data_IF_414689280136
#
_entry.id   IF_414689280136
#
_cell.length_a   1.000
_cell.length_b   1.000
_cell.length_c   1.000
_cell.angle_alpha   90.00
_cell.angle_beta   90.00
_cell.angle_gamma   90.00
#
_symmetry.space_group_name_H-M   'P 1'
#
loop_
_entity.id
_entity.type
_entity.pdbx_description
1 polymer ?
#
# COMPACT_ATOMS: atom_id res chain seq x y z
N UNK A 1 -58.08 -15.03 9.12
CA UNK A 1 -56.68 -16.77 8.75
C UNK A 1 -55.42 -16.36 9.00
N UNK A 2 -54.77 -15.29 9.68
CA UNK A 2 -53.49 -14.33 9.22
C UNK A 2 -52.50 -15.45 8.40
N UNK A 3 -51.66 -15.20 7.64
CA UNK A 3 -50.24 -15.98 6.79
C UNK A 3 -49.59 -15.06 7.46
N UNK A 4 -48.75 -16.12 8.01
CA UNK A 4 -47.64 -16.01 8.94
C UNK A 4 -46.23 -16.63 7.97
N UNK A 5 -46.27 -14.88 7.59
CA UNK A 5 -44.68 -14.25 7.07
C UNK A 5 -43.46 -15.21 7.94
N UNK A 6 -42.94 -15.94 7.36
CA UNK A 6 -41.19 -16.02 8.30
C UNK A 6 -40.63 -15.00 8.28
N UNK A 7 -40.56 -14.39 9.13
CA UNK A 7 -39.26 -13.44 9.13
C UNK A 7 -38.10 -14.09 9.27
N UNK A 8 -37.59 -14.26 8.15
CA UNK A 8 -35.86 -14.79 8.20
C UNK A 8 -34.95 -13.94 9.28
N UNK A 9 -34.77 -14.29 10.54
CA UNK A 9 -34.13 -13.91 11.37
C UNK A 9 -32.60 -13.46 10.45
N UNK A 10 -31.80 -12.25 11.16
CA UNK A 10 -30.51 -11.64 10.31
C UNK A 10 -30.00 -13.28 10.89
N UNK A 11 -28.75 -13.60 9.85
CA UNK A 11 -28.24 -14.54 10.01
C UNK A 11 -27.24 -14.06 10.89
N UNK A 12 -27.04 -14.36 12.60
CA UNK A 12 -26.10 -14.50 13.50
C UNK A 12 -24.96 -14.70 12.78
N UNK A 13 -24.03 -13.60 12.71
CA UNK A 13 -21.99 -13.83 11.82
C UNK A 13 -21.61 -14.90 13.22
N UNK A 14 -21.03 -16.08 12.56
CA UNK A 14 -20.16 -16.89 13.25
C UNK A 14 -20.03 -16.12 14.70
N UNK A 15 -19.94 -16.06 15.62
CA UNK A 15 -19.69 -15.59 16.70
C UNK A 15 -18.38 -16.13 16.90
N UNK A 16 -16.92 -15.22 16.67
CA UNK A 16 -15.31 -15.44 16.63
C UNK A 16 -15.68 -15.77 18.00
N UNK A 17 -14.79 -17.03 18.57
CA UNK A 17 -14.74 -17.30 20.19
C UNK A 17 -13.48 -16.72 20.90
N UNK A 18 -13.06 -15.52 20.49
CA UNK A 18 -12.03 -14.89 20.83
C UNK A 18 -12.38 -13.47 21.46
N UNK A 19 -11.97 -12.85 22.53
CA UNK A 19 -11.77 -11.65 23.15
C UNK A 19 -11.71 -10.69 21.40
N UNK A 20 -11.59 -9.42 21.83
CA UNK A 20 -11.62 -8.52 20.87
C UNK A 20 -10.38 -8.07 20.08
N UNK A 21 -10.28 -7.80 18.72
CA UNK A 21 -8.86 -7.67 18.07
C UNK A 21 -8.50 -7.06 18.69
N UNK A 22 -6.98 -6.44 19.04
CA UNK A 22 -5.99 -6.13 19.97
C UNK A 22 -5.82 -4.47 18.98
N UNK A 23 -6.72 -3.81 18.63
CA UNK A 23 -6.94 -2.51 17.45
C UNK A 23 -7.39 -1.54 18.43
N UNK A 24 -6.14 -0.27 18.44
CA UNK A 24 -6.27 1.07 18.59
C UNK A 24 -6.82 1.66 17.82
N UNK A 25 -8.37 2.50 17.29
CA UNK A 25 -8.68 3.42 16.64
C UNK A 25 -8.02 4.90 16.95
N UNK A 26 -7.22 4.95 15.32
CA UNK A 26 -6.77 5.92 15.39
C UNK A 26 -6.94 7.23 15.47
N UNK A 27 -7.16 8.26 16.40
CA UNK A 27 -7.47 9.82 16.12
C UNK A 27 -7.40 10.74 14.62
N UNK A 28 -8.36 11.33 14.10
CA UNK A 28 -7.70 11.93 13.03
C UNK A 28 -7.23 12.68 13.05
N UNK A 29 -6.37 13.12 14.16
CA UNK A 29 -4.86 13.77 14.31
C UNK A 29 -3.50 12.83 13.94
N UNK A 30 -4.02 12.05 14.92
CA UNK A 30 -2.77 10.57 15.06
C UNK A 30 -3.00 10.32 13.21
N UNK A 31 -4.05 9.75 13.00
CA UNK A 31 -4.33 9.67 11.37
C UNK A 31 -3.07 10.28 10.44
N UNK A 32 -3.74 11.80 10.11
CA UNK A 32 -2.72 12.78 9.74
C UNK A 32 -1.49 13.04 9.83
N UNK A 33 -1.12 12.29 11.15
CA UNK A 33 0.69 12.43 11.24
C UNK A 33 1.17 10.59 10.24
N UNK A 34 0.55 9.88 10.76
CA UNK A 34 0.67 8.51 10.85
C UNK A 34 0.53 8.52 8.69
N UNK A 35 -0.50 9.23 8.26
CA UNK A 35 -0.47 9.34 6.90
C UNK A 35 -0.42 10.36 6.43
N UNK A 36 0.69 11.28 6.12
CA UNK A 36 0.91 11.99 5.23
C UNK A 36 0.20 12.71 3.53
N UNK A 37 -0.77 13.57 3.42
CA UNK A 37 -1.08 13.75 2.11
C UNK A 37 0.12 14.04 0.96
N UNK A 38 1.22 14.51 1.31
CA UNK A 38 1.99 14.44 0.74
C UNK A 38 3.38 13.46 0.81
N UNK A 39 3.86 12.92 -0.29
CA UNK A 39 5.13 12.21 -0.13
C UNK A 39 5.88 13.03 1.09
N UNK A 40 6.36 12.23 1.91
CA UNK A 40 7.88 12.03 2.96
C UNK A 40 9.07 12.20 2.04
N UNK A 41 10.26 13.16 2.34
CA UNK A 41 11.25 13.17 1.84
C UNK A 41 11.88 11.56 1.53
N UNK A 42 11.71 10.76 2.91
CA UNK A 42 12.36 9.50 2.88
C UNK A 42 11.31 8.74 1.51
N UNK A 43 10.00 8.55 1.43
CA UNK A 43 8.96 8.00 0.36
C UNK A 43 9.53 8.66 -1.20
N UNK A 44 9.93 9.63 -1.17
CA UNK A 44 10.78 10.40 -1.97
C UNK A 44 12.10 9.43 -2.73
N UNK A 45 12.61 9.42 -2.04
CA UNK A 45 14.25 8.53 -2.06
C UNK A 45 13.42 7.07 -2.25
N UNK A 46 12.48 6.14 -1.86
CA UNK A 46 12.38 5.11 -2.03
C UNK A 46 11.67 4.87 -3.38
N UNK A 47 10.89 5.98 -4.07
CA UNK A 47 10.20 6.17 -5.27
C UNK A 47 10.78 5.99 -6.35
N UNK A 48 12.20 7.03 -6.36
CA UNK A 48 13.24 7.45 -7.34
C UNK A 48 13.89 5.89 -7.84
N UNK A 49 13.72 4.93 -6.62
CA UNK A 49 14.27 3.17 -7.17
C UNK A 49 15.95 3.34 -7.59
N UNK A 50 16.08 2.55 -8.33
CA UNK A 50 17.24 2.42 -8.98
C UNK A 50 18.22 3.20 -9.55
N UNK A 51 19.26 3.69 -9.84
CA UNK A 51 19.73 4.64 -11.26
C UNK A 51 19.42 3.95 -12.40
N UNK A 52 19.28 2.88 -13.01
CA UNK A 52 18.68 2.40 -14.26
C UNK A 52 16.85 2.86 -14.47
N UNK A 53 16.29 2.75 -13.28
CA UNK A 53 14.83 3.33 -13.22
C UNK A 53 14.59 5.09 -12.94
N UNK A 54 15.65 5.88 -12.59
CA UNK A 54 15.53 7.36 -12.72
C UNK A 54 16.06 7.61 -14.44
N UNK A 55 17.39 6.93 -15.03
CA UNK A 55 17.75 7.40 -16.37
C UNK A 55 16.65 6.63 -17.48
N UNK A 56 16.05 6.06 -17.10
CA UNK A 56 14.61 5.73 -17.75
C UNK A 56 13.49 6.60 -17.66
N UNK A 57 13.16 7.56 -16.44
CA UNK A 57 12.56 8.85 -16.05
C UNK A 57 12.82 9.46 -16.74
N UNK A 58 14.04 9.98 -17.01
CA UNK A 58 14.71 11.14 -17.49
C UNK A 58 14.39 11.02 -18.99
N UNK A 59 15.33 9.77 -19.67
CA UNK A 59 14.84 9.92 -21.69
C UNK A 59 13.21 9.71 -21.59
N UNK A 60 12.05 8.71 -20.74
CA UNK A 60 11.32 9.48 -21.28
C UNK A 60 10.75 10.70 -20.96
N UNK A 61 10.87 11.64 -19.79
CA UNK A 61 10.73 12.90 -19.62
C UNK A 61 11.29 13.57 -21.03
N UNK A 62 12.59 13.56 -21.62
CA UNK A 62 12.97 13.94 -22.71
C UNK A 62 12.24 13.41 -24.29
N UNK A 63 11.64 12.21 -24.54
CA UNK A 63 10.69 11.84 -25.58
C UNK A 63 9.58 12.40 -25.41
N UNK A 64 8.38 12.55 -24.22
CA UNK A 64 7.50 13.13 -23.82
C UNK A 64 7.80 14.70 -24.26
N UNK A 65 8.50 15.54 -23.61
CA UNK A 65 9.16 16.78 -24.21
C UNK A 65 8.95 16.91 -25.76
N UNK A 66 9.59 16.19 -26.77
CA UNK A 66 9.91 16.46 -27.81
C UNK A 66 8.52 16.26 -28.61
N UNK A 67 7.82 15.28 -28.13
CA UNK A 67 6.56 15.30 -28.93
C UNK A 67 5.94 16.10 -28.40
N UNK A 68 5.40 16.65 -27.09
CA UNK A 68 4.58 17.41 -26.80
C UNK A 68 4.40 18.88 -27.35
N UNK A 69 6.27 19.27 -27.31
CA UNK A 69 6.40 20.79 -28.49
C UNK A 69 5.66 20.70 -29.46
N UNK A 70 6.09 19.46 -30.09
CA UNK A 70 5.36 19.22 -31.25
C UNK A 70 3.63 19.66 -31.82
N UNK A 71 2.92 19.10 -30.55
CA UNK A 71 1.81 19.13 -30.51
C UNK A 71 0.81 20.20 -29.88
N UNK A 72 1.39 20.08 -28.43
CA UNK A 72 0.79 21.01 -27.48
C UNK A 72 1.91 21.52 -27.13
N UNK A 73 2.37 22.74 -27.47
CA UNK A 73 3.84 23.27 -26.26
C UNK A 73 3.50 23.45 -24.39
N UNK A 74 1.76 24.23 -24.43
CA UNK A 74 1.52 23.97 -23.31
C UNK A 74 1.95 22.73 -22.57
N UNK A 75 2.08 21.40 -22.89
CA UNK A 75 2.46 20.29 -22.10
C UNK A 75 3.88 20.07 -21.91
N UNK A 76 4.79 20.62 -22.70
CA UNK A 76 6.11 20.15 -22.71
C UNK A 76 6.45 20.66 -21.26
N UNK A 77 6.01 21.86 -21.43
CA UNK A 77 6.75 22.06 -19.56
C UNK A 77 6.52 21.20 -18.27
N UNK A 78 5.26 20.78 -18.11
CA UNK A 78 4.68 19.05 -17.44
C UNK A 78 5.64 17.90 -17.33
N UNK A 79 6.19 17.65 -18.94
CA UNK A 79 6.57 16.96 -19.49
C UNK A 79 8.43 16.78 -19.05
N UNK A 80 8.54 17.85 -19.50
CA UNK A 80 10.45 18.32 -19.24
C UNK A 80 10.77 17.71 -17.99
N UNK A 81 9.52 18.17 -16.66
CA UNK A 81 10.21 18.03 -15.31
C UNK A 81 9.26 16.56 -15.19
N UNK A 82 8.69 15.99 -16.12
CA UNK A 82 8.32 14.74 -15.44
C UNK A 82 9.24 13.66 -14.66
N UNK A 83 10.44 13.40 -14.91
CA UNK A 83 10.86 12.47 -13.99
C UNK A 83 11.30 13.24 -12.47
N UNK A 84 11.17 14.65 -11.99
CA UNK A 84 11.50 15.27 -10.69
C UNK A 84 9.53 14.87 -10.06
N UNK A 85 8.38 15.06 -10.97
CA UNK A 85 7.41 14.98 -10.02
C UNK A 85 6.92 13.21 -10.25
N UNK A 86 7.48 12.86 -10.97
CA UNK A 86 6.48 11.28 -10.89
C UNK A 86 6.82 10.26 -9.63
N UNK A 87 8.13 10.49 -8.84
CA UNK A 87 8.06 9.94 -8.06
C UNK A 87 7.29 9.91 -6.64
N UNK A 88 7.13 11.64 -6.32
CA UNK A 88 5.99 12.68 -5.40
C UNK A 88 4.77 12.23 -6.34
N UNK A 89 4.60 12.14 -7.11
CA UNK A 89 3.19 11.64 -7.50
C UNK A 89 2.68 9.99 -7.30
N UNK A 90 3.41 9.47 -7.52
CA UNK A 90 3.53 7.80 -7.13
C UNK A 90 3.10 7.48 -5.49
N UNK A 91 4.41 8.26 -4.60
CA UNK A 91 3.88 8.26 -3.34
C UNK A 91 2.60 9.02 -3.27
N UNK A 92 2.60 9.90 -3.25
CA UNK A 92 0.67 10.65 -3.14
C UNK A 92 -0.44 10.30 -3.35
N UNK A 93 -0.12 9.15 -4.63
CA UNK A 93 -1.08 8.02 -5.18
C UNK A 93 -1.67 7.09 -4.19
N UNK A 94 -0.08 6.30 -3.54
CA UNK A 94 -0.32 5.51 -2.38
C UNK A 94 -0.83 5.72 -1.42
N UNK A 95 0.01 6.72 -1.01
CA UNK A 95 -0.63 7.70 0.82
C UNK A 95 -2.70 7.69 0.05
N UNK A 96 -2.97 8.69 -0.96
CA UNK A 96 -4.32 8.96 -1.56
C UNK A 96 -5.25 7.22 -1.33
N UNK A 97 -4.70 6.16 -1.78
CA UNK A 97 -5.10 4.88 -1.75
C UNK A 97 -5.36 4.25 -0.31
N UNK A 98 -4.36 4.47 0.84
CA UNK A 98 -4.68 4.39 2.34
C UNK A 98 -5.91 5.11 2.69
N UNK A 99 -5.79 6.24 2.42
CA UNK A 99 -6.11 7.59 2.55
C UNK A 99 -8.07 7.41 2.30
N UNK A 100 -8.66 6.67 1.35
CA UNK A 100 -9.56 6.36 0.85
C UNK A 100 -10.08 4.96 2.10
N UNK A 101 -9.40 4.98 2.67
CA UNK A 101 -10.17 3.90 4.03
C UNK A 101 -11.22 4.65 4.80
N UNK A 102 -12.25 4.20 5.09
CA UNK A 102 -13.71 4.94 6.07
C UNK A 102 -12.70 4.45 7.45
N UNK A 103 -11.76 3.61 7.68
CA UNK A 103 -11.45 3.61 9.45
C UNK A 103 -10.19 3.25 9.45
N UNK A 104 -9.36 3.37 9.94
CA UNK A 104 -8.07 3.11 10.11
C UNK A 104 -7.96 3.01 11.86
N UNK A 105 -6.98 1.67 11.83
CA UNK A 105 -6.22 1.76 13.69
C UNK A 105 -5.05 1.02 13.49
N UNK A 106 -4.48 1.22 14.33
CA UNK A 106 -3.28 0.35 14.96
C UNK A 106 -3.59 -1.08 15.40
N UNK A 107 -3.10 -1.95 14.50
CA UNK A 107 -3.33 -3.55 14.63
C UNK A 107 -2.43 -3.86 15.69
N UNK A 108 -2.29 -4.39 16.86
CA UNK A 108 -1.06 -4.68 17.32
C UNK A 108 -0.90 -6.44 17.40
N UNK A 109 -0.25 -6.73 16.72
CA UNK A 109 -0.03 -8.25 16.65
C UNK A 109 1.31 -8.65 16.26
N UNK A 110 1.42 -9.98 16.75
CA UNK A 110 2.61 -10.79 16.58
C UNK A 110 2.93 -11.72 15.72
N UNK A 111 3.86 -12.23 15.45
CA UNK A 111 4.07 -13.25 14.44
C UNK A 111 4.16 -14.38 15.25
N UNK A 112 2.68 -15.22 13.85
CA UNK A 112 2.11 -16.50 14.75
C UNK A 112 3.18 -17.99 14.27
N UNK A 113 4.03 -17.63 12.64
CA UNK A 113 4.06 -18.15 11.84
C UNK A 113 5.26 -18.03 11.16
N UNK A 114 6.05 -18.48 10.53
CA UNK A 114 6.90 -17.56 9.25
C UNK A 114 7.20 -19.48 8.60
N UNK A 115 7.26 -18.93 7.45
CA UNK A 115 7.25 -19.71 6.36
C UNK A 115 8.49 -19.26 5.33
N UNK A 116 9.46 -20.00 4.45
CA UNK A 116 10.23 -19.75 3.06
C UNK A 116 9.43 -19.82 2.48
N UNK A 117 9.55 -18.48 1.51
CA UNK A 117 8.53 -18.74 -0.20
C UNK A 117 9.53 -19.44 -0.92
N UNK A 118 9.81 -20.50 -1.26
CA UNK A 118 10.38 -21.29 -2.60
C UNK A 118 10.32 -20.35 -3.81
N UNK A 119 10.30 -19.62 -4.08
CA UNK A 119 10.53 -18.83 -5.45
C UNK A 119 11.12 -19.83 -6.47
N UNK A 120 10.27 -20.32 -7.65
CA UNK A 120 11.33 -21.53 -8.18
C UNK A 120 10.66 -20.29 -9.51
N UNK A 121 12.12 -19.27 -9.53
CA UNK A 121 12.05 -18.59 -10.99
C UNK A 121 13.65 -17.34 -10.66
N UNK A 122 14.06 -17.62 -11.98
CA UNK A 122 15.62 -17.01 -12.47
C UNK A 122 15.39 -15.15 -12.24
N UNK A 123 14.66 -14.55 -11.63
CA UNK A 123 15.84 -13.00 -10.95
C UNK A 123 15.37 -12.74 -9.89
N UNK A 124 16.82 -12.47 -9.75
CA UNK A 124 17.64 -12.03 -8.12
C UNK A 124 16.13 -11.97 -7.05
N UNK A 125 15.80 -13.15 -6.43
CA UNK A 125 15.48 -13.56 -4.96
C UNK A 125 15.91 -12.68 -4.16
N UNK A 126 15.72 -11.49 -3.79
CA UNK A 126 15.79 -11.67 -2.20
C UNK A 126 14.88 -12.19 -1.32
N UNK A 127 15.39 -13.03 -0.78
CA UNK A 127 14.48 -14.29 -0.15
C UNK A 127 13.28 -13.95 0.76
N UNK A 128 12.60 -13.98 0.63
CA UNK A 128 10.66 -14.11 1.39
C UNK A 128 10.54 -14.72 1.93
N UNK A 129 10.09 -14.04 3.13
CA UNK A 129 9.69 -15.11 3.89
C UNK A 129 7.39 -15.21 4.04
N UNK A 130 6.68 -15.85 4.03
CA UNK A 130 5.49 -15.20 4.20
C UNK A 130 5.36 -15.67 5.91
N UNK A 131 5.10 -14.47 7.04
CA UNK A 131 4.78 -14.13 7.78
C UNK A 131 3.50 -14.29 8.35
N UNK A 132 3.11 -15.01 9.28
CA UNK A 132 1.62 -15.28 9.34
C UNK A 132 1.49 -14.33 10.82
N UNK A 133 0.94 -13.25 10.85
CA UNK A 133 0.73 -12.11 11.84
C UNK A 133 -0.73 -12.21 12.29
N UNK A 134 -0.73 -12.74 13.76
CA UNK A 134 -2.11 -12.27 14.45
C UNK A 134 -1.99 -11.73 15.47
N UNK A 135 -3.37 -11.76 16.78
CA UNK A 135 -3.17 -11.57 17.82
C UNK A 135 -4.29 -12.70 18.43
N UNK A 136 -4.37 -12.68 19.78
CA UNK A 136 -5.18 -12.90 21.07
C UNK A 136 -6.66 -13.01 20.08
N UNK A 137 -7.90 -12.19 19.12
CA UNK A 137 -8.64 -12.64 19.25
C UNK A 137 -8.92 -13.85 17.75
N UNK A 138 -7.91 -14.19 17.31
CA UNK A 138 -7.89 -14.85 16.32
C UNK A 138 -7.91 -14.37 15.02
N UNK A 139 -7.63 -13.10 14.95
CA UNK A 139 -7.41 -12.25 13.63
C UNK A 139 -6.21 -12.65 13.02
N UNK A 140 -5.50 -12.86 11.94
CA UNK A 140 -4.79 -13.58 11.36
C UNK A 140 -4.56 -12.66 10.01
N UNK A 141 -3.26 -12.04 9.12
CA UNK A 141 -3.04 -11.59 7.97
C UNK A 141 -1.54 -12.37 7.56
N UNK A 142 -1.24 -12.87 6.60
CA UNK A 142 -0.23 -13.55 6.01
C UNK A 142 0.40 -12.12 5.51
N UNK A 143 2.16 -11.88 5.67
CA UNK A 143 2.51 -10.71 5.16
C UNK A 143 3.77 -11.64 4.57
N UNK A 144 4.46 -11.17 3.24
CA UNK A 144 5.11 -10.98 2.45
C UNK A 144 5.92 -10.34 2.86
N UNK A 145 7.45 -10.75 3.24
CA UNK A 145 8.94 -10.17 3.86
C UNK A 145 9.44 -10.37 3.17
N UNK A 146 10.68 -9.28 2.56
CA UNK A 146 12.31 -9.28 2.07
C UNK A 146 12.83 -9.64 3.09
N UNK A 147 14.01 -10.14 3.22
CA UNK A 147 14.55 -10.67 4.09
C UNK A 147 16.06 -9.51 3.68
N UNK A 148 16.36 -8.71 3.98
CA UNK A 148 17.73 -7.73 3.67
C UNK A 148 18.76 -8.84 4.75
N UNK A 149 19.93 -8.84 4.06
CA UNK A 149 20.54 -9.47 4.67
C UNK A 149 21.76 -8.33 5.21
N UNK A 150 22.41 -8.55 6.25
CA UNK A 150 23.22 -7.21 7.07
C UNK A 150 24.55 -7.22 6.38
#
# INVERSE_FOLDING_TARGET
GGRGESRRAPRRGVAREGPPPDVLPLTQRDYERVLPIAATGEQYGYFWGDNDTAIQRMGLSLVTTILSANYVVALAIPASTFFLWAPVALAARRNSKVRSAKYAGLWRAKVIDVAPIETRGASSAEWMMDLLVGDKSGARVPLKVPLKGE
#
